data_IF_799640567935
#
_entry.id   IF_799640567935
#
_cell.length_a   1.000
_cell.length_b   1.000
_cell.length_c   1.000
_cell.angle_alpha   90.00
_cell.angle_beta   90.00
_cell.angle_gamma   90.00
#
_symmetry.space_group_name_H-M   'P 1'
#
loop_
_entity.id
_entity.type
_entity.pdbx_description
1 polymer ?
#
# COMPACT_ATOMS: atom_id res chain seq x y z
N UNK A 1 -11.21 1.60 -9.76
CA UNK A 1 -11.07 2.21 -11.45
C UNK A 1 -10.51 1.58 -12.46
N UNK A 2 -10.14 0.46 -11.99
CA UNK A 2 -9.83 -0.54 -13.59
C UNK A 2 -11.47 -1.21 -13.82
N UNK A 3 -11.92 -1.89 -12.68
CA UNK A 3 -13.26 -2.81 -12.87
C UNK A 3 -14.22 -1.44 -13.89
N UNK A 4 -14.11 -0.39 -13.38
CA UNK A 4 -14.79 0.73 -14.09
C UNK A 4 -15.00 0.87 -15.52
N UNK A 5 -13.40 1.00 -15.72
CA UNK A 5 -13.29 1.26 -17.35
C UNK A 5 -13.39 0.03 -17.93
N UNK A 6 -12.70 -1.21 -17.29
CA UNK A 6 -13.27 -2.56 -18.04
C UNK A 6 -14.83 -2.87 -18.45
N UNK A 7 -16.12 -2.33 -16.94
CA UNK A 7 -17.05 -2.56 -17.26
C UNK A 7 -17.76 -1.15 -18.52
N UNK A 8 -17.43 -0.24 -18.25
CA UNK A 8 -17.73 1.18 -19.40
C UNK A 8 -16.79 0.74 -20.73
N UNK A 9 -16.24 -0.04 -21.21
CA UNK A 9 -15.59 -0.39 -22.41
C UNK A 9 -16.30 -1.83 -22.85
N UNK A 10 -16.83 -2.35 -22.29
CA UNK A 10 -18.26 -3.15 -22.29
C UNK A 10 -19.80 -2.85 -22.38
N UNK A 11 -19.82 -1.90 -22.35
CA UNK A 11 -21.64 -1.40 -22.31
C UNK A 11 -22.13 -1.64 -21.16
N UNK A 12 -21.74 -2.41 -20.03
CA UNK A 12 -22.33 -2.04 -18.89
C UNK A 12 -22.67 -1.31 -17.96
N UNK A 13 -23.55 -0.52 -17.50
CA UNK A 13 -24.06 0.22 -16.34
C UNK A 13 -23.62 -0.14 -15.42
N UNK A 14 -22.98 0.96 -14.88
CA UNK A 14 -22.51 1.13 -13.73
C UNK A 14 -22.44 2.14 -12.64
N UNK A 15 -22.36 2.19 -11.18
CA UNK A 15 -22.01 3.06 -10.52
C UNK A 15 -20.86 3.14 -9.95
N UNK A 16 -19.79 3.69 -9.71
CA UNK A 16 -18.47 3.88 -8.43
C UNK A 16 -18.78 4.86 -7.78
N UNK A 17 -18.58 4.11 -6.25
CA UNK A 17 -18.87 4.88 -5.20
C UNK A 17 -17.54 4.96 -4.44
N UNK A 18 -17.23 6.28 -4.20
CA UNK A 18 -15.80 6.63 -3.25
C UNK A 18 -16.44 7.33 -1.97
N UNK A 19 -16.07 7.19 -0.96
CA UNK A 19 -15.92 7.37 0.35
C UNK A 19 -15.05 9.00 0.78
N UNK A 20 -14.43 8.97 -0.26
CA UNK A 20 -13.75 10.35 -0.09
C UNK A 20 -13.94 11.43 -1.05
N UNK A 21 -13.39 12.55 -1.38
CA UNK A 21 -13.37 13.51 -2.09
C UNK A 21 -13.63 13.39 -3.08
N UNK A 22 -11.99 12.52 -3.66
CA UNK A 22 -11.65 12.47 -4.64
C UNK A 22 -11.05 10.82 -4.99
N UNK A 23 -10.94 10.19 -6.05
CA UNK A 23 -10.53 8.88 -6.55
C UNK A 23 -9.32 8.43 -5.97
N UNK A 24 -8.76 7.30 -6.44
CA UNK A 24 -7.29 7.51 -6.35
C UNK A 24 -6.91 6.22 -5.20
N UNK A 25 -7.21 6.62 -4.39
CA UNK A 25 -7.08 5.77 -3.10
C UNK A 25 -5.69 6.19 -2.32
N UNK A 26 -5.14 4.84 -1.66
CA UNK A 26 -3.54 4.81 -1.49
C UNK A 26 -2.74 5.00 -2.27
N UNK A 27 -3.32 4.76 -3.69
CA UNK A 27 -1.62 4.81 -4.71
C UNK A 27 -1.62 6.18 -5.29
N UNK A 28 -2.82 7.52 -4.95
CA UNK A 28 -2.34 8.76 -5.13
C UNK A 28 -1.59 9.64 -4.18
N UNK A 29 -1.36 8.67 -3.35
CA UNK A 29 -0.56 9.58 -1.89
C UNK A 29 0.62 9.01 -2.26
N UNK A 30 1.32 8.30 -2.87
CA UNK A 30 2.57 7.82 -3.31
C UNK A 30 3.30 9.12 -4.39
N UNK A 31 4.70 9.12 -4.05
CA UNK A 31 5.32 9.90 -5.20
C UNK A 31 5.94 8.60 -6.40
N UNK A 32 6.86 9.50 -7.54
CA UNK A 32 7.69 8.64 -8.63
C UNK A 32 8.92 8.44 -7.99
N UNK A 33 9.27 7.16 -7.41
CA UNK A 33 10.60 6.36 -7.34
C UNK A 33 11.80 6.27 -8.54
N UNK A 34 11.27 6.97 -9.70
CA UNK A 34 12.12 7.38 -10.94
C UNK A 34 13.47 7.47 -9.85
N UNK A 35 14.67 7.45 -10.76
CA UNK A 35 16.30 7.26 -10.39
C UNK A 35 16.44 7.79 -11.72
N UNK A 36 17.59 7.23 -12.44
CA UNK A 36 18.07 7.50 -13.60
C UNK A 36 17.31 7.11 -15.06
N UNK A 37 16.52 6.00 -15.00
CA UNK A 37 15.16 5.38 -15.40
C UNK A 37 14.43 5.10 -14.85
N UNK A 38 12.57 5.36 -15.25
CA UNK A 38 11.83 4.46 -14.80
C UNK A 38 11.30 3.34 -13.78
N UNK A 39 11.55 2.55 -13.08
CA UNK A 39 11.46 1.38 -12.30
C UNK A 39 10.76 1.02 -12.06
N UNK A 40 9.56 1.09 -13.17
CA UNK A 40 7.80 0.47 -13.01
C UNK A 40 7.59 0.23 -11.69
N UNK A 41 7.13 1.45 -10.76
CA UNK A 41 6.76 1.40 -9.74
C UNK A 41 4.98 1.56 -9.88
N UNK A 42 4.03 1.92 -10.94
CA UNK A 42 3.00 2.44 -11.40
C UNK A 42 2.75 3.14 -10.84
N UNK A 43 3.22 4.45 -9.64
CA UNK A 43 2.45 5.21 -8.60
C UNK A 43 1.89 6.13 -9.54
N UNK A 44 2.60 6.45 -10.55
CA UNK A 44 1.99 7.44 -11.68
C UNK A 44 0.64 6.76 -12.68
N UNK A 45 0.04 5.83 -12.59
CA UNK A 45 -0.54 4.92 -13.43
C UNK A 45 -1.90 5.80 -12.83
N UNK A 46 -2.05 6.04 -11.47
CA UNK A 46 -3.40 6.29 -10.63
C UNK A 46 -3.76 7.85 -11.25
N UNK A 47 -3.09 8.77 -11.79
CA UNK A 47 -3.16 9.95 -12.08
C UNK A 47 -4.22 9.49 -13.56
N UNK A 48 -3.66 8.99 -14.39
CA UNK A 48 -3.95 8.61 -15.81
C UNK A 48 -5.35 8.16 -15.82
N UNK A 49 -5.11 7.13 -14.53
CA UNK A 49 -6.66 6.34 -14.69
C UNK A 49 -7.97 7.51 -13.97
N UNK A 50 -7.37 8.37 -13.05
CA UNK A 50 -8.48 9.21 -12.49
C UNK A 50 -8.82 10.27 -13.84
N UNK A 51 -7.38 10.77 -14.82
CA UNK A 51 -7.93 11.69 -15.98
C UNK A 51 -8.98 10.65 -16.99
N UNK A 52 -8.98 9.36 -17.21
CA UNK A 52 -9.28 8.21 -18.04
C UNK A 52 -11.13 8.49 -17.24
N UNK A 53 -11.26 8.33 -16.44
CA UNK A 53 -12.27 8.15 -15.58
C UNK A 53 -13.09 9.14 -15.58
N UNK A 54 -12.57 10.35 -15.29
CA UNK A 54 -13.27 12.16 -15.37
C UNK A 54 -13.27 12.09 -16.82
N UNK A 55 -12.63 12.37 -17.93
CA UNK A 55 -13.11 12.30 -19.38
C UNK A 55 -14.42 11.51 -20.24
N UNK A 56 -14.73 10.82 -19.14
CA UNK A 56 -15.97 9.79 -19.68
C UNK A 56 -17.52 10.04 -19.61
N UNK A 57 -18.09 10.22 -19.82
CA UNK A 57 -19.62 11.14 -19.41
C UNK A 57 -20.67 9.49 -19.49
N UNK A 58 -19.97 8.17 -19.71
CA UNK A 58 -20.86 7.00 -19.21
C UNK A 58 -20.79 6.56 -18.30
N UNK A 59 -19.70 7.12 -17.36
CA UNK A 59 -19.55 6.63 -15.84
C UNK A 59 -20.17 7.68 -14.76
N UNK A 60 -20.65 7.28 -14.13
CA UNK A 60 -21.34 7.28 -13.30
C UNK A 60 -20.74 7.09 -11.54
N UNK A 61 -20.37 8.83 -11.24
CA UNK A 61 -19.43 8.77 -10.48
C UNK A 61 -20.17 9.27 -8.72
N UNK A 62 -20.39 8.73 -7.70
CA UNK A 62 -20.53 9.25 -6.30
C UNK A 62 -19.35 9.37 -5.51
N UNK A 63 -18.76 10.55 -5.21
CA UNK A 63 -18.10 10.89 -4.12
C UNK A 63 -18.24 11.39 -2.82
N UNK A 64 -17.70 11.20 -2.05
CA UNK A 64 -18.34 11.35 -0.40
C UNK A 64 -19.77 10.76 -0.14
N UNK A 65 -19.57 9.51 -0.58
CA UNK A 65 -20.69 8.78 -0.58
C UNK A 65 -20.56 7.06 -0.14
N UNK A 66 -21.24 6.61 1.02
CA UNK A 66 -20.86 5.69 2.05
C UNK A 66 -22.29 4.62 1.54
N UNK A 67 -21.82 3.30 1.58
CA UNK A 67 -22.88 2.15 1.90
C UNK A 67 -23.01 1.84 3.48
N UNK A 68 -24.53 2.17 3.41
CA UNK A 68 -24.89 1.87 4.68
C UNK A 68 -26.10 0.77 4.71
N UNK A 69 -26.31 0.23 3.94
CA UNK A 69 -26.90 -1.33 3.89
C UNK A 69 -27.06 -1.90 2.93
N UNK A 70 -27.14 -3.35 2.71
CA UNK A 70 -27.78 -3.92 1.53
C UNK A 70 -28.24 -4.48 2.24
N UNK A 71 -29.25 -5.68 1.07
CA UNK A 71 -30.70 -5.93 1.17
C UNK A 71 -30.55 -6.84 0.07
N UNK A 72 -30.95 -8.53 0.26
CA UNK A 72 -31.63 -9.29 -1.08
C UNK A 72 -30.36 -10.28 -1.32
N UNK A 73 -30.07 -11.51 -1.80
CA UNK A 73 -29.42 -12.83 -2.30
C UNK A 73 -29.69 -13.04 -3.46
N UNK A 74 -28.55 -13.83 -4.09
CA UNK A 74 -28.32 -14.27 -5.02
C UNK A 74 -28.19 -13.18 -6.24
N UNK A 75 -27.43 -12.21 -5.94
CA UNK A 75 -27.26 -11.19 -6.99
C UNK A 75 -28.50 -10.68 -7.66
N UNK A 76 -29.64 -10.32 -6.64
CA UNK A 76 -30.63 -9.13 -6.85
C UNK A 76 -30.29 -8.19 -5.88
N UNK A 77 -29.19 -7.38 -5.39
CA UNK A 77 -28.83 -6.45 -4.71
C UNK A 77 -29.57 -5.18 -4.48
N UNK A 78 -30.05 -4.68 -3.20
CA UNK A 78 -30.60 -3.38 -3.16
C UNK A 78 -29.35 -2.72 -1.91
N UNK A 79 -29.10 -1.76 -2.54
CA UNK A 79 -27.94 -1.30 -1.79
C UNK A 79 -28.01 0.39 -1.50
N UNK A 80 -28.29 0.76 -0.13
CA UNK A 80 -28.35 1.84 0.29
C UNK A 80 -27.59 2.60 0.60
N UNK A 81 -27.02 3.61 -0.13
CA UNK A 81 -25.95 4.41 -0.19
C UNK A 81 -26.63 6.28 0.76
N UNK A 82 -25.87 6.70 1.41
CA UNK A 82 -25.55 7.86 2.75
C UNK A 82 -24.76 8.77 1.34
N UNK A 83 -25.25 9.85 1.54
CA UNK A 83 -24.08 11.28 0.89
C UNK A 83 -24.92 12.03 1.41
N UNK A 84 -23.91 13.01 2.15
CA UNK A 84 -24.73 13.64 3.07
C UNK A 84 -25.96 13.81 4.13
N UNK A 85 -26.96 14.08 3.80
CA UNK A 85 -27.77 13.91 4.32
C UNK A 85 -29.00 13.53 3.42
N UNK A 86 -28.32 12.96 2.35
CA UNK A 86 -28.92 12.17 0.99
C UNK A 86 -29.03 10.60 1.00
N UNK A 87 -30.19 9.97 0.95
CA UNK A 87 -30.09 8.30 0.91
C UNK A 87 -30.50 8.48 -0.52
N UNK A 88 -29.73 7.34 -1.41
CA UNK A 88 -30.05 6.60 -2.40
C UNK A 88 -30.20 4.98 -2.20
N UNK A 89 -30.99 4.88 -3.06
CA UNK A 89 -31.39 3.19 -2.83
C UNK A 89 -30.79 2.56 -4.14
N UNK A 90 -30.01 1.74 -4.56
CA UNK A 90 -29.74 1.59 -6.05
C UNK A 90 -29.82 -0.30 -5.97
N UNK A 91 -30.61 -0.37 -7.17
CA UNK A 91 -31.15 -1.95 -7.53
C UNK A 91 -29.79 -2.32 -8.64
N UNK A 92 -29.18 -3.13 -7.71
CA UNK A 92 -27.76 -3.89 -8.86
C UNK A 92 -27.83 -5.40 -8.79
N UNK A 93 -27.44 -6.08 -10.26
CA UNK A 93 -27.22 -7.17 -10.21
C UNK A 93 -25.67 -8.14 -9.78
N UNK A 94 -24.58 -7.09 -9.45
CA UNK A 94 -23.39 -7.27 -9.37
C UNK A 94 -23.21 -6.06 -8.27
N UNK A 95 -22.10 -6.81 -7.21
CA UNK A 95 -21.86 -5.31 -6.58
C UNK A 95 -19.80 -5.88 -6.69
N UNK A 96 -19.12 -4.88 -6.87
CA UNK A 96 -17.64 -5.22 -6.75
C UNK A 96 -17.04 -4.26 -5.65
N UNK A 97 -16.46 -5.18 -4.40
CA UNK A 97 -15.60 -4.57 -3.64
C UNK A 97 -14.50 -4.31 -3.61
N UNK A 98 -13.89 -2.91 -3.84
CA UNK A 98 -12.45 -2.55 -3.79
C UNK A 98 -12.13 -1.65 -2.58
N UNK A 99 -12.31 -2.00 -1.38
CA UNK A 99 -12.38 -0.90 0.11
C UNK A 99 -11.02 -0.70 0.09
N UNK A 100 -9.34 -1.60 -0.14
CA UNK A 100 -8.60 -0.86 -0.45
C UNK A 100 -7.82 -1.50 1.13
N UNK A 101 -6.68 -1.06 1.10
CA UNK A 101 -5.89 -1.38 2.50
C UNK A 101 -5.43 -0.15 3.10
N UNK A 102 -5.27 -0.13 4.13
CA UNK A 102 -3.98 1.07 5.23
C UNK A 102 -2.39 0.64 5.37
N UNK A 103 -1.70 1.24 4.84
CA UNK A 103 -0.44 1.05 5.93
C UNK A 103 -0.30 0.67 7.69
N UNK A 104 0.34 -0.31 8.03
CA UNK A 104 0.33 -0.99 9.70
C UNK A 104 0.75 0.59 10.26
N UNK A 105 0.24 0.37 11.79
CA UNK A 105 0.72 1.53 12.49
C UNK A 105 1.87 1.53 13.00
N UNK A 106 3.01 1.84 12.41
CA UNK A 106 4.42 1.46 13.26
C UNK A 106 4.36 2.42 14.77
N UNK A 107 3.19 2.56 15.28
CA UNK A 107 3.14 2.73 17.21
C UNK A 107 3.17 1.88 17.49
N UNK A 108 2.50 0.58 17.31
CA UNK A 108 2.19 -0.46 17.76
C UNK A 108 4.33 -1.30 17.86
N UNK A 109 4.65 -1.04 17.43
CA UNK A 109 5.75 -1.37 17.36
C UNK A 109 7.21 -0.65 18.34
N UNK A 110 6.82 -0.35 19.46
CA UNK A 110 7.36 0.42 20.40
C UNK A 110 8.62 0.48 20.36
N UNK A 111 9.48 -0.88 20.41
CA UNK A 111 10.69 -1.20 20.28
C UNK A 111 11.43 0.40 19.20
N UNK A 112 10.84 0.71 17.80
CA UNK A 112 11.09 1.04 16.83
C UNK A 112 10.92 2.80 16.85
N UNK A 113 10.06 3.13 18.12
CA UNK A 113 10.00 4.84 18.65
C UNK A 113 9.50 5.81 17.55
N UNK A 114 8.39 4.96 16.47
CA UNK A 114 7.55 5.66 15.97
C UNK A 114 6.53 6.67 16.59
N UNK A 115 6.41 7.88 16.60
CA UNK A 115 5.86 8.82 17.37
C UNK A 115 6.23 9.06 18.39
N UNK A 116 7.61 8.74 18.92
CA UNK A 116 8.49 8.92 20.06
C UNK A 116 9.56 9.41 19.25
N UNK A 117 10.57 9.29 18.46
CA UNK A 117 11.85 9.90 17.82
C UNK A 117 11.22 10.42 16.48
N UNK A 118 11.18 11.72 16.62
CA UNK A 118 11.23 12.63 15.71
C UNK A 118 11.56 12.09 14.00
N UNK A 119 12.74 11.43 14.47
CA UNK A 119 13.92 10.56 13.53
C UNK A 119 13.04 9.31 12.52
N UNK A 120 12.32 8.83 13.24
CA UNK A 120 11.94 8.06 13.00
C UNK A 120 10.74 8.32 12.23
N UNK A 121 10.43 7.55 10.89
CA UNK A 121 9.26 7.99 10.11
C UNK A 121 8.78 6.38 9.25
N UNK A 122 7.76 6.27 8.43
CA UNK A 122 7.62 5.43 7.75
C UNK A 122 7.88 5.81 6.59
N UNK A 123 7.86 4.52 5.98
CA UNK A 123 8.17 4.57 4.07
C UNK A 123 6.88 5.54 3.44
N UNK A 124 5.46 5.54 4.25
CA UNK A 124 4.73 6.52 4.14
C UNK A 124 4.69 7.71 4.26
N UNK A 125 5.33 8.48 5.10
CA UNK A 125 5.34 9.41 5.63
C UNK A 125 6.85 10.12 4.63
N UNK A 126 7.97 9.29 4.35
CA UNK A 126 8.99 9.61 3.05
C UNK A 126 8.42 9.99 2.09
N UNK A 127 7.38 9.19 1.83
CA UNK A 127 6.65 9.12 -0.01
C UNK A 127 6.10 10.62 0.10
N UNK A 128 5.62 10.90 1.38
CA UNK A 128 4.87 12.10 1.15
C UNK A 128 5.62 13.63 1.71
N UNK A 129 7.19 13.07 2.02
CA UNK A 129 8.17 14.55 1.78
C UNK A 129 8.71 14.79 1.01
N UNK A 130 9.03 13.38 0.11
CA UNK A 130 9.82 13.11 -1.47
C UNK A 130 8.63 14.35 -2.10
N UNK A 131 7.34 13.91 -2.37
CA UNK A 131 6.31 13.97 -3.10
C UNK A 131 5.73 15.57 -3.07
N UNK A 132 5.53 16.50 -1.60
CA UNK A 132 4.78 17.59 -1.34
C UNK A 132 6.09 18.88 -1.44
N UNK A 133 7.45 18.24 -0.51
CA UNK A 133 8.69 18.94 -0.52
C UNK A 133 9.61 18.75 -1.51
N UNK A 134 9.81 17.60 -1.99
CA UNK A 134 10.63 17.24 -3.41
C UNK A 134 12.16 16.92 -2.98
N UNK A 135 12.19 17.49 -1.34
CA UNK A 135 13.50 17.21 -0.52
C UNK A 135 13.52 16.09 0.82
N UNK A 136 14.69 15.08 0.99
CA UNK A 136 14.63 14.47 1.87
C UNK A 136 15.53 15.63 3.10
N UNK A 137 14.66 15.37 4.25
CA UNK A 137 15.15 15.99 5.48
C UNK A 137 15.10 15.38 6.84
N UNK A 138 15.42 15.80 7.37
CA UNK A 138 15.25 14.91 9.14
C UNK A 138 14.31 16.04 9.44
N UNK A 139 13.22 14.73 10.03
CA UNK A 139 11.79 15.83 10.98
C UNK A 139 12.30 16.71 11.99
N UNK A 140 13.36 16.02 12.57
CA UNK A 140 13.65 17.13 13.70
C UNK A 140 14.22 18.56 13.68
N UNK A 141 14.71 18.87 12.89
CA UNK A 141 15.85 19.94 12.37
C UNK A 141 15.91 20.40 11.15
N UNK A 142 15.67 19.30 10.33
CA UNK A 142 15.23 19.45 8.81
C UNK A 142 16.29 19.71 7.61
N UNK A 143 17.82 19.15 8.24
CA UNK A 143 19.32 18.98 7.63
C UNK A 143 18.83 17.48 6.83
N UNK A 144 19.86 17.99 5.56
CA UNK A 144 19.64 16.26 5.65
C UNK A 144 20.62 14.99 6.33
N UNK A 145 20.02 14.31 6.22
CA UNK A 145 20.83 13.20 6.63
C UNK A 145 21.93 12.29 6.22
N UNK A 146 22.71 12.06 6.72
CA UNK A 146 24.25 11.24 6.16
C UNK A 146 23.56 9.93 6.13
N UNK A 147 23.11 9.16 7.00
CA UNK A 147 23.14 8.32 7.74
C UNK A 147 21.45 7.64 7.42
N UNK A 148 21.06 6.76 6.60
CA UNK A 148 19.60 6.31 6.70
C UNK A 148 19.34 5.30 6.83
N UNK A 149 18.61 4.15 7.85
CA UNK A 149 18.37 3.10 7.66
C UNK A 149 16.81 2.59 7.21
N UNK A 150 16.69 1.66 7.04
CA UNK A 150 15.44 1.12 6.39
C UNK A 150 15.15 -0.04 6.82
N UNK A 151 14.00 -0.32 7.64
CA UNK A 151 13.60 -1.38 8.58
C UNK A 151 12.68 -2.15 7.94
N UNK A 152 13.16 -3.72 7.36
CA UNK A 152 11.59 -4.18 6.54
C UNK A 152 10.89 -5.11 7.59
N UNK A 153 10.19 -5.68 7.25
CA UNK A 153 8.93 -6.52 7.80
C UNK A 153 8.41 -5.76 9.10
N UNK A 154 8.19 -4.31 9.05
CA UNK A 154 7.58 -3.86 10.29
C UNK A 154 6.09 -4.08 10.15
N UNK A 155 5.23 -4.32 11.02
CA UNK A 155 4.16 -4.91 10.56
C UNK A 155 3.67 -6.46 10.10
N UNK A 156 4.29 -7.02 9.40
CA UNK A 156 4.48 -8.11 8.76
C UNK A 156 5.74 -9.54 9.17
N UNK A 157 4.78 -10.41 8.94
CA UNK A 157 6.14 -11.70 9.38
C UNK A 157 6.37 -11.83 10.77
N UNK A 158 5.39 -11.30 11.08
CA UNK A 158 5.34 -10.86 13.01
C UNK A 158 4.51 -11.10 13.50
N UNK A 159 4.83 -12.60 14.83
CA UNK A 159 3.51 -13.13 15.39
C UNK A 159 3.18 -12.52 16.76
N UNK A 160 4.46 -11.37 17.08
CA UNK A 160 3.99 -10.66 18.23
C UNK A 160 2.46 -9.31 18.03
N UNK A 161 2.47 -9.46 17.01
CA UNK A 161 1.25 -8.34 16.25
C UNK A 161 -0.02 -8.89 15.46
N UNK A 162 -0.14 -11.02 15.40
CA UNK A 162 -0.61 -11.70 14.61
C UNK A 162 -1.05 -11.22 13.34
N UNK A 163 0.20 -10.68 12.34
CA UNK A 163 0.19 -10.49 10.92
C UNK A 163 1.35 -11.46 10.32
N UNK A 164 1.04 -13.21 10.61
CA UNK A 164 2.85 -13.97 10.04
C UNK A 164 2.65 -13.28 8.21
N UNK A 165 1.98 -12.85 7.55
CA UNK A 165 1.82 -12.80 6.27
C UNK A 165 2.78 -11.88 6.25
N UNK A 166 3.19 -11.70 4.45
CA UNK A 166 4.34 -10.84 4.03
C UNK A 166 3.49 -10.20 3.72
N UNK A 167 3.65 -8.87 3.76
CA UNK A 167 2.89 -7.50 2.68
C UNK A 167 3.75 -7.25 1.44
N UNK A 168 4.33 -8.62 0.89
CA UNK A 168 5.20 -8.53 -0.44
C UNK A 168 5.24 -7.05 -1.38
N UNK A 169 5.39 -6.13 -0.46
CA UNK A 169 5.54 -4.80 -1.94
C UNK A 169 6.88 -4.03 -0.65
N UNK A 170 7.15 -4.27 0.72
CA UNK A 170 8.16 -3.41 1.22
C UNK A 170 9.49 -3.56 0.96
N UNK A 171 9.94 -4.82 0.75
CA UNK A 171 11.39 -4.93 -0.16
C UNK A 171 11.71 -4.03 -1.13
N UNK A 172 10.46 -4.39 -2.23
CA UNK A 172 10.75 -3.23 -3.50
C UNK A 172 10.46 -1.67 -3.49
N UNK A 173 9.33 -1.47 -2.36
CA UNK A 173 9.52 0.12 -2.14
C UNK A 173 10.46 0.89 -1.65
N UNK A 174 11.16 0.30 -0.69
CA UNK A 174 12.30 0.31 0.10
C UNK A 174 13.41 0.64 -0.52
N UNK A 175 13.31 0.10 -1.41
CA UNK A 175 15.07 -0.18 -2.48
C UNK A 175 14.83 0.90 -3.77
N UNK A 176 13.16 1.14 -4.04
CA UNK A 176 12.85 2.35 -4.92
C UNK A 176 13.30 3.68 -4.28
N UNK A 177 12.91 3.71 -3.16
CA UNK A 177 13.11 4.95 -2.13
C UNK A 177 14.25 5.15 -2.06
N UNK A 178 15.02 4.18 -1.64
CA UNK A 178 16.79 3.96 -1.76
C UNK A 178 17.73 4.77 -2.85
N UNK A 179 17.29 4.18 -4.09
CA UNK A 179 17.94 4.51 -5.25
C UNK A 179 17.21 5.45 -5.50
N UNK A 180 16.31 6.21 -5.19
CA UNK A 180 15.62 7.16 -5.41
C UNK A 180 16.75 8.32 -4.55
N UNK A 181 16.51 8.29 -3.26
CA UNK A 181 17.45 8.77 -2.79
C UNK A 181 18.62 9.17 -2.54
N UNK A 182 19.29 7.91 -3.30
CA UNK A 182 21.20 8.14 -3.82
C UNK A 182 21.07 8.82 -5.26
N UNK A 183 20.49 8.68 -5.96
CA UNK A 183 20.61 9.21 -6.95
C UNK A 183 20.14 10.92 -6.84
N UNK A 184 19.55 11.37 -5.80
CA UNK A 184 18.78 12.83 -5.75
C UNK A 184 20.29 13.55 -4.72
N UNK A 185 20.63 12.42 -3.92
CA UNK A 185 21.81 12.83 -3.13
C UNK A 185 22.74 11.81 -3.29
N UNK A 186 23.91 11.93 -3.86
CA UNK A 186 24.89 10.56 -3.53
C UNK A 186 26.28 10.98 -2.88
N UNK A 187 25.54 11.57 -1.82
CA UNK A 187 26.54 11.44 -0.17
C UNK A 187 25.65 10.62 0.62
N UNK A 188 24.80 10.28 0.70
CA UNK A 188 23.82 10.02 1.66
C UNK A 188 23.62 8.38 1.84
N UNK A 189 23.98 8.02 2.79
CA UNK A 189 24.40 6.33 2.68
C UNK A 189 23.11 5.86 3.37
N UNK A 190 22.63 4.71 2.94
CA UNK A 190 21.47 4.17 3.41
C UNK A 190 21.75 2.56 3.73
N UNK A 191 21.27 2.06 4.55
CA UNK A 191 21.34 0.79 5.18
C UNK A 191 19.78 -0.50 5.03
N UNK A 192 20.00 -1.74 4.27
CA UNK A 192 18.54 -1.99 4.27
C UNK A 192 18.54 -3.36 4.60
N UNK A 193 17.97 -3.12 6.17
CA UNK A 193 17.81 -4.32 6.96
C UNK A 193 17.11 -4.91 6.91
N UNK A 194 17.01 -6.25 6.75
CA UNK A 194 16.37 -7.11 6.07
C UNK A 194 16.41 -9.04 6.36
N UNK A 195 14.80 -9.31 6.59
CA UNK A 195 14.72 -11.00 6.57
C UNK A 195 15.53 -11.54 5.50
N UNK A 196 14.36 -11.50 4.29
CA UNK A 196 14.75 -11.94 2.92
C UNK A 196 13.97 -10.87 1.85
N UNK A 197 14.87 -11.13 0.48
CA UNK A 197 13.95 -9.76 -0.22
C UNK A 197 12.91 -10.34 -0.96
N UNK A 198 11.80 -10.00 -1.27
CA UNK A 198 11.18 -11.12 -1.81
C UNK A 198 10.81 -9.70 -3.74
N UNK A 199 10.82 -10.92 -4.11
CA UNK A 199 10.92 -10.43 -5.97
C UNK A 199 9.47 -9.39 -6.18
N UNK A 200 9.91 -8.71 -7.04
CA UNK A 200 8.91 -7.55 -7.35
C UNK A 200 8.65 -7.02 -8.66
N UNK A 201 7.68 -8.45 -9.75
CA UNK A 201 8.12 -8.50 -11.08
C UNK A 201 9.27 -8.42 -12.05
N UNK A 202 8.81 -9.16 -13.27
CA UNK A 202 9.95 -9.21 -14.15
C UNK A 202 11.36 -8.70 -14.29
N UNK A 203 11.50 -7.23 -14.00
CA UNK A 203 12.27 -6.58 -13.81
C UNK A 203 13.37 -6.48 -12.96
N UNK A 204 12.63 -7.25 -11.30
CA UNK A 204 13.08 -6.33 -10.37
C UNK A 204 14.67 -7.47 -9.74
N UNK A 205 14.91 -8.32 -10.01
CA UNK A 205 16.24 -8.82 -9.96
C UNK A 205 17.23 -7.85 -10.78
N UNK A 206 17.34 -7.13 -11.73
CA UNK A 206 18.38 -6.28 -12.21
C UNK A 206 18.39 -4.99 -12.10
N UNK A 207 17.03 -4.93 -11.16
CA UNK A 207 17.13 -3.70 -10.54
C UNK A 207 17.67 -3.51 -8.64
N UNK A 208 17.62 -4.79 -8.45
CA UNK A 208 17.96 -5.53 -7.09
C UNK A 208 19.62 -5.19 -7.22
N UNK A 209 20.18 -5.99 -8.43
CA UNK A 209 21.72 -5.96 -8.85
C UNK A 209 22.21 -4.39 -8.95
N UNK A 210 21.46 -3.36 -9.56
CA UNK A 210 22.30 -2.48 -9.27
C UNK A 210 21.92 -1.20 -8.59
N UNK A 211 21.48 -1.97 -7.05
CA UNK A 211 21.40 -1.55 -5.60
C UNK A 211 22.28 -2.20 -5.05
N UNK A 212 22.78 -3.56 -5.39
CA UNK A 212 24.06 -4.09 -4.92
C UNK A 212 25.27 -3.31 -4.98
N UNK A 213 25.35 -2.81 -6.47
CA UNK A 213 26.57 -2.24 -7.22
C UNK A 213 26.19 -0.86 -6.28
N UNK A 214 25.44 0.07 -5.87
CA UNK A 214 25.55 1.04 -5.75
C UNK A 214 26.78 1.00 -3.74
N UNK A 215 27.87 1.24 -3.79
CA UNK A 215 28.77 1.33 -2.87
C UNK A 215 28.13 2.10 -2.00
N UNK A 216 26.65 3.25 -1.98
CA UNK A 216 26.49 3.75 -0.59
C UNK A 216 25.23 3.61 0.01
N UNK A 217 24.66 1.79 -0.72
CA UNK A 217 24.06 1.31 -0.07
C UNK A 217 24.71 -0.32 0.39
N UNK A 218 24.04 -0.58 1.49
CA UNK A 218 24.54 -1.68 2.26
C UNK A 218 23.27 -2.37 2.72
N UNK A 219 23.36 -3.83 2.21
CA UNK A 219 22.22 -4.81 2.55
C UNK A 219 22.53 -6.00 3.82
N UNK A 220 21.54 -5.73 4.74
CA UNK A 220 21.94 -6.35 5.77
C UNK A 220 21.37 -7.45 6.05
N UNK A 221 21.23 -8.41 6.59
CA UNK A 221 20.42 -9.91 6.80
C UNK A 221 19.63 -9.81 7.80
N UNK A 222 19.53 -8.71 8.56
CA UNK A 222 19.38 -8.43 10.04
C UNK A 222 18.22 -7.79 10.55
N UNK A 223 17.32 -8.01 11.29
CA UNK A 223 16.22 -7.44 12.01
C UNK A 223 16.71 -6.68 12.93
N UNK A 224 16.10 -5.73 12.91
CA UNK A 224 16.70 -4.32 14.50
C UNK A 224 15.50 -4.83 15.57
N UNK A 225 16.57 -5.07 16.93
CA UNK A 225 15.81 -5.38 17.85
C UNK A 225 15.59 -4.14 18.57
N UNK A 226 16.18 -3.05 18.53
CA UNK A 226 15.26 -1.99 18.72
C UNK A 226 15.88 -0.39 18.94
N UNK A 227 15.23 0.37 18.70
CA UNK A 227 16.32 1.92 18.63
C UNK A 227 16.33 2.79 19.79
N UNK A 228 17.26 3.08 19.99
CA UNK A 228 18.01 3.94 20.91
C UNK A 228 18.38 5.46 20.74
N UNK A 229 17.73 6.19 21.39
CA UNK A 229 17.81 7.82 20.87
C UNK A 229 18.73 8.13 22.43
N UNK A 230 19.71 9.31 21.21
CA UNK A 230 20.68 9.93 22.38
C UNK A 230 19.89 11.26 22.20
N UNK A 231 19.39 12.10 24.09
CA UNK A 231 18.86 13.18 23.84
C UNK A 231 20.22 14.62 23.62
N UNK A 232 21.09 13.93 23.55
CA UNK A 232 22.15 14.88 23.53
C UNK A 232 22.76 15.11 22.00
N UNK A 233 21.95 14.17 20.64
CA UNK A 233 22.33 13.93 19.44
C UNK A 233 21.57 13.87 18.37
N UNK A 234 20.13 13.89 18.85
CA UNK A 234 19.23 13.48 17.69
C UNK A 234 19.73 12.65 17.03
N UNK A 235 20.75 11.60 17.26
CA UNK A 235 21.34 10.35 16.33
C UNK A 235 20.41 8.63 17.04
N UNK A 236 20.08 8.35 16.21
CA UNK A 236 19.42 6.80 16.30
C UNK A 236 20.45 6.09 16.50
N UNK A 237 20.22 5.15 17.53
CA UNK A 237 21.61 4.04 17.80
C UNK A 237 20.70 2.70 17.74
N UNK A 238 20.94 2.31 16.43
CA UNK A 238 20.27 0.49 16.29
C UNK A 238 21.12 -0.28 16.20
N UNK A 239 20.62 -1.30 17.19
CA UNK A 239 20.95 -2.62 17.65
C UNK A 239 20.76 -3.98 16.90
N UNK A 240 21.64 -4.77 16.21
CA UNK A 240 21.38 -5.85 15.01
C UNK A 240 22.59 -6.49 15.08
N UNK A 241 22.08 -7.93 14.59
CA UNK A 241 22.97 -9.07 14.44
C UNK A 241 24.22 -8.55 13.27
N UNK A 242 25.26 -8.91 12.95
CA UNK A 242 26.15 -8.84 12.24
C UNK A 242 26.12 -10.75 11.87
N UNK A 243 25.45 -10.53 10.13
CA UNK A 243 25.31 -11.94 9.86
C UNK A 243 26.62 -12.24 9.15
N UNK A 244 28.04 -11.94 8.59
CA UNK A 244 29.15 -12.05 8.76
C UNK A 244 29.82 -12.27 9.81
N UNK A 245 29.76 -12.10 10.91
CA UNK A 245 30.63 -11.57 12.36
C UNK A 245 29.92 -12.74 13.36
N UNK A 246 28.26 -13.04 13.22
CA UNK A 246 27.50 -13.70 14.65
C UNK A 246 27.22 -12.76 15.04
N UNK A 247 27.81 -11.53 15.85
CA UNK A 247 27.95 -10.79 16.62
C UNK A 247 26.78 -9.47 16.68
N UNK A 248 26.48 -8.78 18.15
CA UNK A 248 25.56 -7.92 18.18
C UNK A 248 26.64 -6.59 17.94
N UNK A 249 25.60 -5.85 17.04
CA UNK A 249 26.46 -4.50 16.47
C UNK A 249 25.74 -3.30 16.67
N UNK A 250 26.10 -2.42 17.12
CA UNK A 250 25.60 -0.64 17.34
C UNK A 250 25.89 -0.08 16.26
N UNK A 251 25.07 0.65 15.61
CA UNK A 251 24.53 1.77 13.93
C UNK A 251 24.60 2.65 14.91
N UNK A 252 24.32 3.88 13.70
CA UNK A 252 24.19 4.99 14.47
C UNK A 252 23.24 5.60 12.89
N UNK A 253 22.42 6.08 12.56
CA UNK A 253 21.77 6.64 12.08
C UNK A 253 21.18 8.44 12.13
N UNK A 254 20.99 9.22 11.34
CA UNK A 254 19.95 10.42 11.18
C UNK A 254 18.97 10.08 10.88
N UNK A 255 18.70 8.69 10.21
CA UNK A 255 17.00 8.72 9.73
C UNK A 255 16.65 7.13 9.86
N UNK A 256 15.64 6.77 10.76
CA UNK A 256 15.18 5.57 10.27
C UNK A 256 13.75 5.50 9.50
N UNK A 257 13.86 4.90 8.68
CA UNK A 257 12.14 4.86 7.34
C UNK A 257 11.83 3.16 8.00
N UNK A 258 10.63 3.22 8.82
CA UNK A 258 9.86 1.91 8.74
C UNK A 258 9.43 1.37 7.51
N UNK A 259 9.81 -0.01 7.04
CA UNK A 259 9.14 -0.33 6.01
C UNK A 259 7.63 -0.61 6.22
N UNK A 260 6.51 -0.18 6.52
CA UNK A 260 5.46 -0.80 7.24
C UNK A 260 4.61 -1.80 6.05
N UNK A 261 3.59 -2.50 6.98
CA UNK A 261 3.04 -3.50 5.86
C UNK A 261 1.65 -3.48 5.30
N UNK A 262 1.11 -3.94 4.84
CA UNK A 262 -0.68 -3.38 4.38
C UNK A 262 -1.16 -4.07 5.70
N UNK A 263 -2.31 -3.69 6.05
CA UNK A 263 -3.80 -4.33 6.84
C UNK A 263 -5.03 -4.01 6.01
N UNK A 264 -5.81 -4.93 6.38
CA UNK A 264 -7.01 -4.49 6.05
C UNK A 264 -7.88 -2.96 6.42
N UNK A 265 -8.18 -2.06 5.71
CA UNK A 265 -8.68 -0.89 6.00
C UNK A 265 -9.82 -0.64 6.90
N UNK A 266 -9.57 -0.30 8.05
CA UNK A 266 -10.36 0.27 9.52
C UNK A 266 -12.08 0.32 8.50
N UNK A 267 -11.88 1.42 7.57
CA UNK A 267 -13.63 1.36 7.06
C UNK A 267 -13.64 -0.21 6.11
N UNK A 268 -13.09 -0.54 5.75
CA UNK A 268 -13.56 -2.37 5.51
C UNK A 268 -14.45 -3.19 6.19
N UNK A 269 -14.27 -2.93 7.30
CA UNK A 269 -14.56 -3.92 8.54
C UNK A 269 -16.21 -3.33 8.82
N UNK A 270 -17.34 -2.39 8.43
CA UNK A 270 -18.04 -2.54 8.15
C UNK A 270 -18.85 -2.86 6.94
N UNK A 271 -18.04 -2.92 5.87
CA UNK A 271 -18.51 -2.90 4.50
C UNK A 271 -18.45 -4.85 4.81
N UNK A 272 -17.59 -5.60 5.60
CA UNK A 272 -17.30 -7.03 5.39
C UNK A 272 -18.90 -7.21 6.04
N UNK A 273 -19.15 -6.99 7.11
CA UNK A 273 -20.66 -6.88 8.09
C UNK A 273 -21.69 -6.86 7.05
N UNK A 274 -21.74 -5.86 6.39
CA UNK A 274 -22.88 -5.49 5.35
C UNK A 274 -23.17 -5.94 4.34
N UNK A 275 -21.88 -7.05 3.84
CA UNK A 275 -22.05 -7.32 2.60
C UNK A 275 -22.50 -9.10 3.23
N UNK A 276 -21.90 -9.19 4.70
CA UNK A 276 -21.68 -10.73 5.18
C UNK A 276 -20.82 -11.62 4.74
N UNK A 277 -19.36 -11.11 4.24
CA UNK A 277 -18.32 -11.54 3.87
C UNK A 277 -17.56 -11.68 4.91
N UNK A 278 -16.86 -12.55 4.78
CA UNK A 278 -15.77 -13.59 5.60
C UNK A 278 -14.50 -13.04 5.17
N UNK A 279 -13.80 -13.16 6.37
CA UNK A 279 -11.94 -12.69 5.99
C UNK A 279 -11.43 -14.24 6.16
N UNK A 280 -10.19 -13.89 5.06
CA UNK A 280 -8.93 -15.02 5.14
C UNK A 280 -8.30 -15.24 6.46
N UNK A 281 -7.82 -16.27 6.91
CA UNK A 281 -6.90 -16.53 8.00
C UNK A 281 -5.69 -14.81 8.33
N UNK A 282 -5.27 -14.32 7.26
CA UNK A 282 -4.70 -13.15 7.40
C UNK A 282 -5.35 -12.05 7.45
N UNK A 283 -6.29 -12.27 8.00
CA UNK A 283 -6.80 -10.48 7.91
C UNK A 283 -8.13 -9.97 7.25
N UNK A 284 -7.91 -10.56 5.98
CA UNK A 284 -8.35 -9.90 4.65
C UNK A 284 -9.63 -10.39 4.00
N UNK A 285 -10.49 -9.63 3.20
CA UNK A 285 -11.48 -10.09 2.84
C UNK A 285 -11.23 -11.04 1.91
N UNK A 286 -12.09 -12.45 1.96
CA UNK A 286 -12.13 -13.69 1.21
C UNK A 286 -13.25 -13.49 0.61
N UNK A 287 -12.99 -14.05 -1.25
CA UNK A 287 -13.58 -13.74 -2.29
C UNK A 287 -14.61 -14.90 -1.98
N UNK A 288 -16.29 -14.31 -1.68
CA UNK A 288 -17.76 -15.42 -1.87
C UNK A 288 -17.63 -15.98 -3.28
N UNK A 289 -18.54 -17.06 -2.92
CA UNK A 289 -18.89 -17.30 -3.74
C UNK A 289 -19.71 -16.93 -5.26
N UNK A 290 -19.24 -17.05 -6.72
CA UNK A 290 -19.35 -16.08 -7.54
C UNK A 290 -21.15 -16.31 -7.85
N UNK A 291 -22.16 -17.17 -7.10
CA UNK A 291 -23.28 -17.12 -7.01
C UNK A 291 -23.94 -16.12 -6.77
N UNK A 292 -23.29 -15.27 -5.05
CA UNK A 292 -23.52 -14.37 -4.30
C UNK A 292 -24.00 -13.08 -5.49
N UNK A 293 -23.06 -13.21 -6.36
CA UNK A 293 -23.48 -11.68 -7.16
C UNK A 293 -22.34 -10.39 -6.62
N UNK A 294 -21.59 -10.64 -5.85
CA UNK A 294 -20.63 -9.91 -4.88
C UNK A 294 -18.74 -10.47 -5.17
N UNK A 295 -18.20 -9.78 -5.31
CA UNK A 295 -16.95 -9.79 -6.02
C UNK A 295 -16.04 -8.72 -5.28
N UNK A 296 -14.39 -9.64 -4.96
CA UNK A 296 -13.97 -8.60 -4.11
C UNK A 296 -12.23 -8.30 -4.88
N UNK A 297 -12.04 -7.16 -5.24
CA UNK A 297 -10.60 -6.84 -5.95
C UNK A 297 -9.59 -5.94 -5.01
N UNK A 298 -8.44 -6.38 -5.69
CA UNK A 298 -7.02 -5.06 -5.09
C UNK A 298 -7.04 -5.85 -4.10
N UNK A 299 -6.33 -4.77 -2.98
CA UNK A 299 -5.63 -5.10 -1.80
C UNK A 299 -6.28 -5.45 -1.05
N UNK A 300 -7.49 -5.34 -0.66
CA UNK A 300 -8.44 -5.73 0.38
C UNK A 300 -8.37 -7.15 0.47
N UNK A 301 -8.64 -8.04 -0.42
CA UNK A 301 -8.16 -9.68 -0.73
C UNK A 301 -6.92 -10.05 -0.30
N UNK A 302 -6.22 -9.47 -0.15
CA UNK A 302 -4.61 -9.60 0.79
C UNK A 302 -3.79 -8.45 -0.20
N UNK A 303 -2.20 -8.91 0.27
CA UNK A 303 -1.10 -7.47 0.14
C UNK A 303 -0.88 -7.65 -1.97
N UNK A 304 -0.89 -6.95 -1.87
CA UNK A 304 -0.08 -6.70 -3.54
C UNK A 304 -0.14 -5.53 -4.23
N UNK A 305 1.10 -5.15 -4.97
CA UNK A 305 1.18 -3.88 -5.64
C UNK A 305 0.51 -3.56 -6.29
N UNK A 306 0.43 -2.21 -7.46
CA UNK A 306 -0.35 -1.98 -8.14
C UNK A 306 -0.66 -2.79 -9.29
N UNK A 307 0.38 -3.06 -9.66
CA UNK A 307 0.33 -3.98 -11.49
C UNK A 307 -0.44 -4.84 -11.11
N UNK A 308 -0.53 -5.89 -9.96
CA UNK A 308 -1.08 -7.17 -9.42
C UNK A 308 -3.05 -6.87 -9.47
N UNK A 309 -2.77 -5.52 -8.64
CA UNK A 309 -4.19 -5.10 -8.15
C UNK A 309 -4.92 -4.27 -9.44
N UNK A 310 -4.27 -3.86 -10.42
CA UNK A 310 -4.58 -4.08 -11.92
C UNK A 310 -5.27 -5.36 -12.43
N UNK A 311 -4.36 -6.29 -12.77
CA UNK A 311 -4.44 -7.38 -13.38
C UNK A 311 -5.90 -7.95 -12.50
N UNK A 312 -5.84 -7.87 -11.19
CA UNK A 312 -7.11 -8.72 -10.48
C UNK A 312 -8.04 -7.93 -10.66
N UNK A 313 -8.28 -6.85 -10.63
CA UNK A 313 -9.20 -5.85 -11.03
C UNK A 313 -10.00 -6.14 -12.62
N UNK A 314 -9.11 -6.54 -13.39
CA UNK A 314 -9.55 -7.21 -14.78
C UNK A 314 -9.83 -8.26 -14.46
N UNK A 315 -9.09 -9.28 -13.97
CA UNK A 315 -9.85 -10.34 -13.94
C UNK A 315 -11.38 -10.11 -13.47
N UNK A 316 -11.84 -9.88 -12.02
CA UNK A 316 -12.99 -9.49 -11.79
C UNK A 316 -13.99 -9.05 -12.40
N UNK A 317 -13.54 -7.91 -13.07
CA UNK A 317 -14.31 -7.24 -14.59
C UNK A 317 -15.09 -8.46 -15.19
N UNK A 318 -14.09 -9.24 -15.84
CA UNK A 318 -14.20 -10.64 -16.82
C UNK A 318 -15.85 -11.21 -16.35
N UNK A 319 -15.20 -11.77 -14.81
CA UNK A 319 -16.37 -12.20 -13.85
C UNK A 319 -17.18 -11.86 -13.90
N UNK A 320 -17.44 -10.63 -13.23
CA UNK A 320 -18.64 -9.55 -13.50
C UNK A 320 -19.11 -9.72 -14.72
N UNK A 321 -18.99 -9.95 -15.55
CA UNK A 321 -19.51 -9.45 -17.27
C UNK A 321 -20.27 -11.03 -17.02
N UNK A 322 -19.29 -11.98 -17.08
CA UNK A 322 -20.19 -13.68 -17.04
C UNK A 322 -21.31 -13.45 -16.34
N UNK A 323 -21.10 -13.37 -14.70
CA UNK A 323 -22.22 -13.42 -14.00
C UNK A 323 -23.29 -12.55 -14.59
N UNK A 324 -23.06 -11.32 -15.49
CA UNK A 324 -24.12 -10.65 -15.82
C UNK A 324 -25.18 -11.17 -17.14
N UNK A 325 -23.95 -11.79 -17.78
CA UNK A 325 -24.34 -12.60 -19.26
C UNK A 325 -25.32 -13.90 -18.57
N UNK A 326 -25.36 -14.90 -17.80
CA UNK A 326 -25.31 -15.28 -17.44
C UNK A 326 -26.79 -15.68 -16.58
N UNK A 327 -27.46 -14.45 -17.19
CA UNK A 327 -28.78 -13.63 -16.31
C UNK A 327 -29.38 -13.44 -17.16
N UNK A 328 -29.02 -13.06 -18.33
CA UNK A 328 -30.03 -12.45 -19.84
C UNK A 328 -30.95 -13.98 -20.23
#
# INVERSE_FOLDING_TARGET
MTVALELAQSGIPFTLIEKESSLGGLSASFCCKASESCNKCFACVVDKRISEIHQRQDISILTQTQVTGVKGNGGKHQVTLKRGKERIDLRVSAVVVAAGINPFDASQKVEYGYGRYKNVITAKDLDEMLRFRGALSRPSDGKLPKTVAFFQCVGSRDESIGNLYCSQVCCAYALRLIKAIRHQYPEVKATFLYMDIQPAGASFQQFLDSCREDKGIRLIRSLPSKVYHSPLSDTLRVRFTDPERGEVVEDFFDLIVLSVGMVLSKQAKPLTELFGLNLTEDGFIASPPLQSGIFITGACSGPKDIDRSIVHAKSVAFLVQQHLRGRS
#
